data_IF_000972264341
#
_entry.id   IF_000972264341
#
_cell.length_a   1.000
_cell.length_b   1.000
_cell.length_c   1.000
_cell.angle_alpha   90.00
_cell.angle_beta   90.00
_cell.angle_gamma   90.00
#
_symmetry.space_group_name_H-M   'P 1'
#
loop_
_entity.id
_entity.type
_entity.pdbx_description
1 polymer ?
#
# COMPACT_ATOMS: atom_id res chain seq x y z
N UNK A 1 -8.32 39.88 17.89
CA UNK A 1 -6.44 39.56 18.09
C UNK A 1 -6.09 38.89 17.66
N UNK A 2 -5.89 38.87 16.09
CA UNK A 2 -4.94 37.48 15.36
C UNK A 2 -3.41 37.43 16.31
N UNK A 3 -2.86 36.14 17.19
CA UNK A 3 -1.71 36.08 17.63
C UNK A 3 -1.25 35.68 16.25
N UNK A 4 -0.29 36.46 15.65
CA UNK A 4 0.72 36.20 14.95
C UNK A 4 1.46 34.79 15.28
N UNK A 5 1.95 34.02 14.54
CA UNK A 5 2.54 32.88 14.59
C UNK A 5 3.65 33.09 14.37
N UNK A 6 4.61 33.59 15.10
CA UNK A 6 6.06 33.81 15.14
C UNK A 6 6.91 32.56 14.55
N UNK A 7 7.63 32.77 13.78
CA UNK A 7 7.99 31.53 12.92
C UNK A 7 9.06 30.76 13.92
N UNK A 8 9.29 31.59 14.90
CA UNK A 8 10.52 31.17 15.87
C UNK A 8 10.17 30.16 16.90
N UNK A 9 8.23 30.33 17.56
CA UNK A 9 7.92 29.52 18.10
C UNK A 9 7.11 28.66 17.28
N UNK A 10 6.79 28.85 16.58
CA UNK A 10 6.62 27.49 15.38
C UNK A 10 7.71 26.42 15.13
N UNK A 11 8.74 26.54 15.42
CA UNK A 11 9.40 26.13 15.33
C UNK A 11 10.15 25.11 16.48
N UNK A 12 10.09 25.69 17.56
CA UNK A 12 10.33 25.76 18.78
C UNK A 12 9.00 24.89 19.35
N UNK A 13 7.95 24.62 18.67
CA UNK A 13 6.52 23.73 18.98
C UNK A 13 6.83 22.45 17.96
N UNK A 14 7.35 22.41 17.01
CA UNK A 14 7.90 21.25 16.04
C UNK A 14 8.88 20.47 16.61
N UNK A 15 9.99 21.32 16.73
CA UNK A 15 11.16 20.73 17.46
C UNK A 15 10.71 19.64 19.00
N UNK A 16 9.71 20.68 19.15
CA UNK A 16 9.41 19.79 21.21
C UNK A 16 8.58 18.59 20.54
N UNK A 17 7.44 18.69 19.52
CA UNK A 17 6.75 17.58 18.99
C UNK A 17 7.62 16.79 18.41
N UNK A 18 8.62 16.75 17.63
CA UNK A 18 9.80 15.49 17.34
C UNK A 18 10.73 15.30 18.13
N UNK A 19 11.31 15.81 19.27
CA UNK A 19 11.54 15.05 20.46
C UNK A 19 10.83 14.11 21.63
N UNK A 20 9.22 14.32 21.29
CA UNK A 20 8.45 13.68 21.66
C UNK A 20 8.33 12.07 20.86
N UNK A 21 8.52 12.09 19.95
CA UNK A 21 8.35 11.10 19.23
C UNK A 21 9.54 10.42 18.81
N UNK A 22 10.90 10.51 19.03
CA UNK A 22 11.71 9.76 19.38
C UNK A 22 12.37 9.46 20.74
N UNK A 23 11.59 9.68 21.99
CA UNK A 23 10.43 8.27 23.40
C UNK A 23 9.90 7.20 22.02
N UNK A 24 10.49 5.60 22.40
CA UNK A 24 9.53 5.25 21.98
C UNK A 24 8.64 4.65 22.80
N UNK A 25 8.44 5.21 24.03
CA UNK A 25 7.42 4.44 24.88
C UNK A 25 6.01 5.69 24.62
N UNK A 26 6.32 7.03 24.50
CA UNK A 26 5.43 8.16 24.01
C UNK A 26 4.94 7.48 22.64
N UNK A 27 5.72 7.14 21.47
CA UNK A 27 5.09 6.55 20.45
C UNK A 27 3.87 5.17 20.54
N UNK A 28 4.64 3.91 21.26
CA UNK A 28 4.00 3.32 21.60
C UNK A 28 2.36 3.70 22.47
N UNK A 29 2.45 4.44 23.51
CA UNK A 29 1.27 5.35 24.01
C UNK A 29 0.27 5.82 23.27
N UNK A 30 1.27 6.69 22.13
CA UNK A 30 0.45 7.65 21.19
C UNK A 30 -0.61 6.53 20.24
N UNK A 31 0.56 5.58 19.42
CA UNK A 31 -0.06 5.05 18.66
C UNK A 31 -1.26 3.72 19.59
N UNK A 32 -1.52 3.91 20.55
CA UNK A 32 -2.58 2.94 21.45
C UNK A 32 -3.50 3.64 21.62
N UNK A 33 -3.68 5.25 21.80
CA UNK A 33 -4.47 6.14 22.06
C UNK A 33 -5.32 6.32 20.32
N UNK A 34 -4.41 6.65 19.58
CA UNK A 34 -5.13 6.42 18.36
C UNK A 34 -5.99 5.15 18.03
N UNK A 35 -5.45 4.75 17.65
CA UNK A 35 -6.49 3.10 17.40
C UNK A 35 -7.46 3.20 18.42
N UNK A 36 -7.14 3.15 19.48
CA UNK A 36 -8.44 3.49 20.24
C UNK A 36 -10.05 4.51 20.24
N UNK A 37 -9.21 5.53 19.69
CA UNK A 37 -10.32 6.54 18.92
C UNK A 37 -10.70 6.07 17.95
N UNK A 38 -9.64 5.35 16.63
CA UNK A 38 -10.38 4.86 15.86
C UNK A 38 -11.70 3.55 15.59
N UNK A 39 -11.06 3.06 16.92
CA UNK A 39 -12.53 1.59 17.18
C UNK A 39 -13.63 2.45 17.35
N UNK A 40 -13.66 3.23 18.48
CA UNK A 40 -15.21 3.98 18.26
C UNK A 40 -16.23 4.56 16.93
N UNK A 41 -16.99 3.63 17.55
CA UNK A 41 -18.13 3.78 15.86
C UNK A 41 -18.96 5.54 15.58
N UNK A 42 -19.03 5.72 16.49
CA UNK A 42 -19.07 7.41 16.32
C UNK A 42 -18.01 8.17 15.28
N UNK A 43 -16.87 7.99 16.18
CA UNK A 43 -15.60 9.04 15.31
C UNK A 43 -15.70 8.45 14.07
N UNK A 44 -15.55 7.02 13.98
CA UNK A 44 -15.42 6.48 12.22
C UNK A 44 -16.60 6.56 11.37
N UNK A 45 -18.00 6.81 12.09
CA UNK A 45 -18.81 7.85 11.23
C UNK A 45 -19.37 9.00 10.94
N UNK A 46 -18.64 10.06 11.58
CA UNK A 46 -18.12 11.19 11.66
C UNK A 46 -17.44 11.78 10.65
N UNK A 47 -15.92 10.30 10.42
CA UNK A 47 -15.30 10.48 9.54
C UNK A 47 -15.68 10.23 7.99
N UNK A 48 -16.95 9.38 7.92
CA UNK A 48 -17.22 8.82 6.89
C UNK A 48 -17.77 10.35 6.59
N UNK A 49 -18.95 10.77 7.58
CA UNK A 49 -20.21 11.58 6.84
C UNK A 49 -18.98 13.20 6.29
N UNK A 50 -18.22 13.35 7.18
CA UNK A 50 -17.23 14.65 6.55
C UNK A 50 -16.37 14.58 5.77
N UNK A 51 -15.92 13.08 5.15
CA UNK A 51 -15.90 12.51 3.83
C UNK A 51 -16.68 12.72 2.65
N UNK A 52 -17.89 12.43 3.22
CA UNK A 52 -18.89 12.68 2.30
C UNK A 52 -19.16 13.98 1.96
N UNK A 53 -19.18 15.17 3.21
CA UNK A 53 -18.81 16.05 2.76
C UNK A 53 -18.11 17.37 1.90
N UNK A 54 -16.37 16.64 2.29
CA UNK A 54 -15.40 16.97 1.38
C UNK A 54 -16.35 16.73 0.12
N UNK A 55 -16.36 15.60 -0.46
CA UNK A 55 -16.52 14.64 -1.36
C UNK A 55 -17.33 16.32 -2.60
N UNK A 56 -18.92 16.38 -2.06
CA UNK A 56 -19.68 17.04 -1.96
C UNK A 56 -19.62 18.52 -2.45
N UNK A 57 -18.65 18.72 -1.48
CA UNK A 57 -18.41 20.19 -1.59
C UNK A 57 -16.76 20.97 -1.86
N UNK A 58 -16.34 20.10 -2.09
CA UNK A 58 -14.85 20.23 -2.65
C UNK A 58 -14.67 19.74 -3.92
N UNK A 59 -14.52 18.26 -3.74
CA UNK A 59 -13.91 17.36 -4.44
C UNK A 59 -14.86 17.55 -5.54
N UNK A 60 -16.51 17.57 -6.22
CA UNK A 60 -16.96 17.66 -6.97
C UNK A 60 -17.10 18.59 -7.51
N UNK A 61 -16.30 19.72 -7.23
CA UNK A 61 -16.33 21.05 -7.77
C UNK A 61 -15.60 20.96 -9.40
N UNK A 62 -16.76 21.15 -10.37
CA UNK A 62 -15.70 21.21 -11.72
C UNK A 62 -14.21 22.00 -11.93
N UNK A 63 -14.21 22.99 -11.37
CA UNK A 63 -12.24 23.16 -11.56
C UNK A 63 -11.20 21.85 -10.83
N UNK A 64 -12.21 21.58 -9.55
CA UNK A 64 -11.25 20.44 -9.50
C UNK A 64 -10.91 19.16 -9.83
N UNK A 65 -12.36 18.90 -10.19
CA UNK A 65 -12.45 17.36 -11.55
C UNK A 65 -11.87 17.69 -12.44
N UNK A 66 -11.82 18.92 -13.18
CA UNK A 66 -11.05 19.15 -14.05
C UNK A 66 -9.70 19.06 -14.13
N UNK A 67 -9.00 19.60 -13.16
CA UNK A 67 -7.33 19.66 -12.71
C UNK A 67 -7.14 18.11 -12.43
N UNK A 68 -7.81 17.44 -11.41
CA UNK A 68 -7.32 15.77 -11.34
C UNK A 68 -7.73 15.02 -11.99
N UNK A 69 -8.78 15.17 -12.65
CA UNK A 69 -9.10 14.01 -13.90
C UNK A 69 -8.75 14.64 -15.48
N UNK A 70 -7.62 15.33 -15.32
CA UNK A 70 -6.91 15.80 -16.75
C UNK A 70 -5.98 14.61 -17.31
N UNK A 71 -6.35 14.56 -18.42
CA UNK A 71 -5.24 13.31 -19.34
C UNK A 71 -4.05 13.07 -18.56
N UNK A 72 -3.33 14.79 -18.20
CA UNK A 72 -1.93 15.05 -17.63
C UNK A 72 -1.81 13.82 -16.67
N UNK A 73 -2.97 14.50 -15.53
CA UNK A 73 -2.63 14.33 -13.91
C UNK A 73 -2.86 12.71 -13.96
N UNK A 74 -4.21 12.56 -14.68
CA UNK A 74 -4.20 10.49 -14.96
C UNK A 74 -3.14 10.19 -15.45
N UNK A 75 -2.53 10.05 -16.71
CA UNK A 75 -0.80 10.15 -16.83
C UNK A 75 -0.36 9.95 -15.70
N UNK A 76 0.49 10.89 -15.37
CA UNK A 76 1.12 11.15 -13.83
C UNK A 76 0.96 10.17 -13.04
N UNK A 77 -0.58 9.84 -12.67
CA UNK A 77 -0.65 9.22 -11.88
C UNK A 77 -0.46 7.64 -11.74
N UNK A 78 -1.05 7.20 -13.18
CA UNK A 78 -0.74 5.72 -13.82
C UNK A 78 0.89 5.62 -13.76
N UNK A 79 1.81 6.83 -13.62
CA UNK A 79 3.47 6.19 -14.03
C UNK A 79 3.46 5.94 -12.44
N UNK A 80 3.19 7.40 -11.39
CA UNK A 80 3.83 6.92 -10.30
C UNK A 80 3.57 5.68 -9.83
N UNK A 81 2.29 5.01 -9.90
CA UNK A 81 1.71 3.96 -9.56
C UNK A 81 2.56 2.86 -9.97
N UNK A 82 2.71 2.50 -11.30
CA UNK A 82 3.53 2.12 -11.73
C UNK A 82 4.94 1.43 -11.42
N UNK A 83 5.64 2.87 -11.17
CA UNK A 83 6.99 2.38 -10.69
C UNK A 83 6.99 2.24 -9.13
N UNK A 84 5.82 2.78 -8.23
CA UNK A 84 5.52 2.08 -6.92
C UNK A 84 5.30 0.67 -6.71
N UNK A 85 4.75 0.12 -7.64
CA UNK A 85 3.75 -1.45 -7.63
C UNK A 85 4.87 -2.06 -8.22
N UNK A 86 5.62 -1.67 -9.68
CA UNK A 86 6.14 -2.46 -10.13
C UNK A 86 7.67 -1.67 -10.25
N UNK A 87 7.81 -1.29 -9.24
CA UNK A 87 9.45 -1.20 -8.40
C UNK A 87 10.38 -2.55 -9.14
N UNK A 88 9.97 -3.79 -8.68
CA UNK A 88 10.69 -4.63 -9.10
C UNK A 88 10.83 -5.24 -10.45
N UNK A 89 9.88 -4.74 -11.45
CA UNK A 89 9.90 -5.43 -12.72
C UNK A 89 10.70 -4.02 -13.56
N UNK A 90 11.63 -4.04 -14.51
CA UNK A 90 12.19 -3.31 -15.45
C UNK A 90 11.10 -2.91 -16.46
N UNK A 91 11.38 -1.36 -16.80
CA UNK A 91 10.21 0.11 -17.25
C UNK A 91 9.92 -0.96 -18.40
N UNK A 92 10.73 -1.95 -19.12
CA UNK A 92 10.91 -2.14 -20.96
C UNK A 92 9.73 -3.71 -21.01
N UNK A 93 9.54 -4.31 -19.44
CA UNK A 93 8.74 -5.70 -19.52
C UNK A 93 7.67 -5.20 -18.61
N UNK A 94 7.15 -3.85 -18.07
CA UNK A 94 5.71 -3.71 -17.41
C UNK A 94 4.69 -4.06 -17.99
N UNK A 95 5.11 -3.55 -20.03
CA UNK A 95 3.85 -3.59 -20.69
C UNK A 95 3.14 -5.21 -21.05
N UNK A 96 4.60 -6.54 -21.06
CA UNK A 96 4.29 -7.84 -20.73
C UNK A 96 3.71 -8.26 -19.64
N UNK A 97 4.53 -8.04 -18.62
CA UNK A 97 3.64 -8.28 -17.15
C UNK A 97 1.84 -7.75 -16.80
N UNK A 98 1.65 -6.63 -17.30
CA UNK A 98 0.18 -6.40 -17.78
C UNK A 98 -0.53 -7.11 -18.39
N UNK A 99 0.10 -7.44 -19.59
CA UNK A 99 -0.59 -8.44 -20.86
C UNK A 99 -0.84 -9.79 -20.04
N UNK A 100 0.29 -10.12 -19.18
CA UNK A 100 -0.02 -11.59 -18.52
C UNK A 100 -1.48 -11.30 -17.51
N UNK A 101 -1.34 -10.27 -16.89
CA UNK A 101 -2.40 -10.23 -15.63
C UNK A 101 -3.89 -9.93 -16.45
N UNK A 102 -3.72 -9.05 -16.93
CA UNK A 102 -4.68 -7.95 -17.26
C UNK A 102 -5.39 -8.94 -18.62
N UNK A 103 -5.11 -9.57 -19.46
CA UNK A 103 -5.49 -9.76 -20.70
C UNK A 103 -5.52 -11.19 -20.91
N UNK A 104 -4.17 -12.39 -20.16
CA UNK A 104 -3.91 -13.52 -20.22
C UNK A 104 -4.37 -13.92 -18.44
N UNK A 105 -5.08 -13.31 -18.12
CA UNK A 105 -5.43 -13.72 -16.69
C UNK A 105 -4.58 -14.31 -15.38
N UNK A 106 -3.67 -14.38 -15.61
CA UNK A 106 -2.46 -15.04 -14.92
C UNK A 106 -2.02 -14.50 -13.72
N UNK A 107 -2.29 -15.44 -12.51
CA UNK A 107 -2.62 -14.81 -11.34
C UNK A 107 -0.75 -13.70 -11.37
N UNK A 108 -1.04 -12.35 -10.32
CA UNK A 108 0.35 -11.72 -10.46
C UNK A 108 2.12 -12.76 -10.00
N UNK A 109 1.46 -13.08 -9.17
CA UNK A 109 2.44 -13.82 -8.53
C UNK A 109 3.00 -14.83 -9.39
N UNK A 110 2.38 -15.33 -10.52
CA UNK A 110 2.28 -16.55 -11.58
C UNK A 110 3.52 -15.06 -12.81
N UNK A 111 2.74 -14.53 -13.05
CA UNK A 111 3.02 -13.67 -13.86
C UNK A 111 4.75 -12.65 -13.88
N UNK A 112 4.80 -12.57 -12.24
CA UNK A 112 5.99 -12.04 -11.68
C UNK A 112 7.20 -13.44 -11.76
N UNK A 113 7.49 -14.34 -11.84
CA UNK A 113 8.17 -15.35 -11.95
C UNK A 113 8.35 -15.67 -13.22
N UNK A 114 7.35 -15.44 -14.34
CA UNK A 114 7.83 -15.30 -15.76
C UNK A 114 8.52 -14.47 -15.90
N UNK A 115 8.35 -13.36 -15.72
CA UNK A 115 9.13 -11.90 -15.89
C UNK A 115 10.56 -12.74 -15.30
N UNK A 116 10.77 -12.81 -14.02
CA UNK A 116 12.12 -12.88 -13.64
C UNK A 116 12.84 -14.00 -14.12
N UNK A 117 11.95 -15.22 -14.28
CA UNK A 117 12.82 -15.89 -15.18
C UNK A 117 13.24 -15.31 -16.54
N UNK A 118 12.59 -14.70 -17.10
CA UNK A 118 12.83 -14.10 -18.40
C UNK A 118 14.21 -13.00 -18.19
N UNK A 119 14.62 -12.48 -17.23
CA UNK A 119 15.22 -11.49 -16.75
C UNK A 119 16.77 -12.21 -16.37
N UNK A 120 16.48 -12.97 -16.18
CA UNK A 120 17.47 -14.23 -15.65
C UNK A 120 17.87 -13.75 -14.06
N UNK A 121 16.78 -13.61 -13.67
CA UNK A 121 17.23 -12.92 -12.08
C UNK A 121 17.36 -14.07 -11.38
N UNK A 122 16.75 -15.62 -11.48
CA UNK A 122 16.11 -16.84 -10.87
C UNK A 122 17.10 -17.33 -11.80
N UNK A 123 17.93 -18.90 -11.42
CA UNK A 123 18.22 -19.62 -12.19
C UNK A 123 17.16 -20.80 -12.11
N UNK A 124 16.89 -21.38 -13.08
CA UNK A 124 16.20 -22.23 -13.60
C UNK A 124 16.07 -23.45 -12.19
N UNK A 125 17.46 -23.42 -11.74
CA UNK A 125 17.36 -24.43 -11.10
C UNK A 125 16.83 -23.80 -9.56
N UNK A 126 17.13 -22.54 -9.70
CA UNK A 126 16.73 -21.91 -8.07
C UNK A 126 15.18 -21.98 -8.39
N UNK A 127 14.30 -21.82 -9.14
CA UNK A 127 12.93 -22.18 -9.55
C UNK A 127 12.48 -23.23 -9.32
N UNK A 128 13.61 -24.53 -9.94
CA UNK A 128 13.05 -26.07 -9.30
C UNK A 128 13.23 -26.11 -8.17
N UNK A 129 14.02 -25.37 -7.12
CA UNK A 129 14.10 -25.98 -5.81
C UNK A 129 13.16 -25.21 -4.91
N UNK A 130 12.38 -23.86 -5.40
CA UNK A 130 11.03 -23.12 -5.00
C UNK A 130 9.74 -23.84 -4.76
N UNK A 131 9.62 -24.60 -6.57
CA UNK A 131 8.60 -25.01 -6.92
C UNK A 131 8.24 -26.19 -5.80
N UNK A 132 9.56 -27.31 -5.51
CA UNK A 132 9.40 -28.48 -4.54
C UNK A 132 9.29 -28.25 -3.33
N UNK A 133 9.80 -26.72 -3.00
CA UNK A 133 9.63 -26.31 -1.56
C UNK A 133 7.97 -26.05 -1.30
N UNK A 134 7.32 -25.08 -2.09
CA UNK A 134 6.29 -24.88 -2.13
C UNK A 134 5.25 -26.17 -2.01
N UNK A 135 5.42 -27.53 -2.96
CA UNK A 135 4.88 -28.77 -3.06
C UNK A 135 4.98 -29.39 -1.80
N UNK A 136 6.15 -29.47 -1.17
CA UNK A 136 6.30 -29.98 0.10
C UNK A 136 5.62 -29.37 1.13
N UNK A 137 5.74 -27.92 1.30
CA UNK A 137 5.33 -27.40 2.32
C UNK A 137 3.17 -27.46 1.90
N UNK A 138 3.17 -27.35 1.38
CA UNK A 138 1.05 -28.15 1.04
C UNK A 138 0.78 -29.23 1.37
N UNK A 139 1.79 -30.49 0.98
CA UNK A 139 1.93 -31.57 1.73
C UNK A 139 1.48 -31.86 2.77
N UNK A 140 2.31 -30.91 3.63
CA UNK A 140 2.76 -30.92 4.91
C UNK A 140 1.39 -30.43 5.57
N UNK A 141 1.15 -29.22 5.23
CA UNK A 141 -0.57 -28.66 5.38
C UNK A 141 -1.19 -29.91 4.93
N UNK A 142 -1.36 -30.47 3.88
CA UNK A 142 -2.59 -31.53 3.96
C UNK A 142 -2.60 -32.57 5.22
N UNK A 143 -1.04 -33.18 5.16
CA UNK A 143 -0.82 -34.06 5.93
C UNK A 143 -1.50 -33.83 7.80
N UNK A 144 -0.87 -32.39 7.91
CA UNK A 144 -1.68 -31.67 9.00
C UNK A 144 -3.05 -31.71 9.11
N UNK A 145 -3.51 -31.00 8.43
CA UNK A 145 -5.39 -31.26 7.96
C UNK A 145 -5.79 -32.35 8.41
N UNK A 146 -5.17 -33.83 7.95
CA UNK A 146 -5.51 -35.00 8.11
C UNK A 146 -5.47 -35.79 9.43
N UNK A 147 -4.08 -35.29 10.15
CA UNK A 147 -4.41 -35.80 11.35
C UNK A 147 -5.18 -34.98 12.45
N UNK A 148 -5.54 -33.63 11.84
CA UNK A 148 -6.47 -33.43 12.74
C UNK A 148 -7.82 -33.58 12.94
N UNK A 149 -8.11 -34.05 11.52
CA UNK A 149 -9.58 -34.68 11.01
C UNK A 149 -9.63 -36.53 12.01
N UNK A 150 -8.35 -37.10 12.02
CA UNK A 150 -8.40 -38.04 12.43
C UNK A 150 -8.49 -38.22 14.46
N UNK A 151 -8.66 -37.37 14.59
CA UNK A 151 -8.76 -36.40 16.09
C UNK A 151 -10.19 -36.16 16.55
#
# INVERSE_FOLDING_TARGET
MRIANDPAMEQRRLDRVRALYEDPEYRAAHIARLCEVNRRPEIRASRVEHGKHIHATVLSRPDVRAKSQSPEARARAGRTRSETVLSWCPPEKRAEYMRLVKWKHIPAAEARRMIEAELGIFTPEEEGRRIVDRITIEMHMRDARRKVQAY
#
